data_IF_255353816409
#
_entry.id   IF_255353816409
#
_cell.length_a   1.000
_cell.length_b   1.000
_cell.length_c   1.000
_cell.angle_alpha   90.00
_cell.angle_beta   90.00
_cell.angle_gamma   90.00
#
_symmetry.space_group_name_H-M   'P 1'
#
loop_
_entity.id
_entity.type
_entity.pdbx_description
1 polymer ?
#
# COMPACT_ATOMS: atom_id res chain seq x y z
N UNK A 1 16.41 0.76 -11.06
CA UNK A 1 14.90 1.45 -10.37
C UNK A 1 14.81 1.02 -9.03
N UNK A 2 15.05 2.16 -8.49
CA UNK A 2 14.68 2.89 -6.93
C UNK A 2 13.65 1.58 -6.38
N UNK A 3 14.35 1.55 -5.10
CA UNK A 3 12.97 0.62 -3.95
C UNK A 3 12.41 1.82 -3.47
N UNK A 4 10.39 1.55 -4.29
CA UNK A 4 9.49 2.31 -3.28
C UNK A 4 9.79 2.98 -1.79
N UNK A 5 9.73 4.43 -2.14
CA UNK A 5 10.09 4.99 -0.61
C UNK A 5 8.87 5.03 0.28
N UNK A 6 8.90 4.94 1.54
CA UNK A 6 7.43 5.63 2.29
C UNK A 6 7.39 6.97 2.53
N UNK A 7 8.20 7.95 2.21
CA UNK A 7 8.04 8.96 2.18
C UNK A 7 7.49 9.55 0.87
N UNK A 8 7.20 8.82 -0.79
CA UNK A 8 6.17 8.80 -1.44
C UNK A 8 4.80 8.93 -1.31
N UNK A 9 4.64 7.97 -0.27
CA UNK A 9 3.21 7.70 -0.14
C UNK A 9 2.38 8.92 1.36
N UNK A 10 3.01 9.51 2.01
CA UNK A 10 2.83 10.40 2.92
C UNK A 10 1.73 11.26 2.60
N UNK A 11 2.15 12.41 1.47
CA UNK A 11 1.28 12.85 0.81
C UNK A 11 -0.39 12.58 0.72
N UNK A 12 -0.39 11.26 0.20
CA UNK A 12 -1.73 10.33 -0.03
C UNK A 12 -2.97 10.97 1.20
N UNK A 13 -3.82 11.83 0.26
CA UNK A 13 -5.40 11.70 1.11
C UNK A 13 -5.89 9.95 1.40
N UNK A 14 -6.69 9.95 2.45
CA UNK A 14 -7.18 8.53 2.32
C UNK A 14 -8.07 8.18 1.30
N UNK A 15 -8.86 9.22 0.49
CA UNK A 15 -9.52 7.99 -0.96
C UNK A 15 -8.28 7.58 -2.02
N UNK A 16 -7.64 8.38 -1.92
CA UNK A 16 -6.39 8.10 -2.96
C UNK A 16 -5.77 6.62 -2.39
N UNK A 17 -5.52 6.66 -1.55
CA UNK A 17 -4.45 5.61 -0.26
C UNK A 17 -5.59 4.50 -1.01
N UNK A 18 -7.00 4.19 -0.60
CA UNK A 18 -7.84 3.09 -1.20
C UNK A 18 -7.73 3.11 -2.77
N UNK A 19 -8.06 4.09 -3.22
CA UNK A 19 -7.89 4.13 -5.00
C UNK A 19 -5.96 3.31 -5.64
N UNK A 20 -5.41 3.44 -4.92
CA UNK A 20 -3.98 2.90 -4.88
C UNK A 20 -3.71 1.75 -4.44
N UNK A 21 -4.52 1.33 -3.38
CA UNK A 21 -4.72 -0.22 -2.71
C UNK A 21 -5.21 -1.44 -4.07
N UNK A 22 -6.38 -1.05 -4.53
CA UNK A 22 -6.98 -1.55 -5.70
C UNK A 22 -6.23 -1.66 -6.37
N UNK A 23 -5.57 -0.68 -7.47
CA UNK A 23 -4.48 -0.54 -8.28
C UNK A 23 -3.54 -0.92 -8.45
N UNK A 24 -2.89 -1.35 -7.15
CA UNK A 24 -1.81 -2.33 -6.71
C UNK A 24 -2.10 -3.75 -6.58
N UNK A 25 -3.00 -3.74 -6.25
CA UNK A 25 -3.68 -5.16 -5.80
C UNK A 25 -4.05 -5.90 -7.50
N UNK A 26 -4.62 -5.04 -7.94
CA UNK A 26 -5.07 -5.51 -9.31
C UNK A 26 -3.65 -5.65 -10.36
N UNK A 27 -2.26 -5.11 -10.29
CA UNK A 27 -1.18 -5.09 -11.02
C UNK A 27 -0.59 -6.00 -10.32
N UNK A 28 -0.88 -6.56 -8.74
CA UNK A 28 0.02 -7.66 -8.17
C UNK A 28 -0.68 -8.82 -8.99
N UNK A 29 -1.80 -9.39 -8.95
CA UNK A 29 -2.64 -10.08 -9.66
C UNK A 29 -2.63 -10.40 -11.24
N UNK A 30 -2.36 -9.27 -11.85
CA UNK A 30 -1.85 -9.35 -13.56
C UNK A 30 -0.50 -9.59 -13.52
N UNK A 31 0.45 -9.60 -12.53
CA UNK A 31 1.99 -10.12 -12.49
C UNK A 31 1.91 -11.71 -12.05
N UNK A 32 1.42 -11.90 -11.36
CA UNK A 32 1.00 -13.67 -10.83
C UNK A 32 0.48 -14.21 -11.85
N UNK A 33 -0.37 -13.31 -12.68
CA UNK A 33 -1.33 -14.50 -13.69
C UNK A 33 -0.03 -14.79 -14.89
N UNK A 34 0.18 -13.04 -15.01
CA UNK A 34 1.86 -13.62 -15.95
C UNK A 34 2.74 -14.72 -15.98
N UNK A 35 3.21 -14.36 -14.70
CA UNK A 35 4.03 -15.59 -13.68
C UNK A 35 3.41 -16.98 -14.52
N UNK A 36 2.11 -17.27 -13.85
CA UNK A 36 1.39 -18.87 -13.96
C UNK A 36 1.45 -19.15 -15.41
N UNK A 37 1.08 -18.10 -16.43
CA UNK A 37 1.23 -18.47 -17.77
C UNK A 37 2.23 -18.28 -18.58
N UNK A 38 3.46 -18.27 -17.75
CA UNK A 38 5.26 -18.20 -18.14
C UNK A 38 5.16 -17.00 -19.54
N UNK A 39 4.40 -16.18 -19.09
CA UNK A 39 4.53 -14.90 -20.03
C UNK A 39 6.12 -14.23 -19.12
N UNK A 40 6.77 -13.48 -20.43
CA UNK A 40 7.75 -12.68 -19.84
C UNK A 40 7.36 -11.49 -19.26
N UNK A 41 8.00 -11.90 -18.07
CA UNK A 41 7.78 -10.14 -17.04
C UNK A 41 8.86 -9.84 -16.43
N UNK A 42 9.08 -9.11 -15.27
CA UNK A 42 10.16 -8.77 -14.58
C UNK A 42 9.81 -9.12 -13.17
N UNK A 43 10.68 -9.99 -13.11
CA UNK A 43 10.59 -10.57 -11.47
C UNK A 43 10.40 -9.67 -10.37
N UNK A 44 11.15 -8.86 -10.78
CA UNK A 44 11.34 -7.52 -8.89
C UNK A 44 10.36 -6.34 -9.15
N UNK A 45 9.36 -6.78 -9.99
CA UNK A 45 7.99 -6.35 -10.06
C UNK A 45 7.06 -6.66 -8.89
N UNK A 46 7.10 -8.35 -8.88
CA UNK A 46 6.58 -8.36 -8.03
C UNK A 46 6.78 -7.80 -6.68
N UNK A 47 7.84 -7.78 -6.45
CA UNK A 47 8.76 -7.48 -5.21
C UNK A 47 8.34 -6.26 -4.46
N UNK A 48 8.22 -4.97 -5.81
CA UNK A 48 8.28 -3.95 -5.55
C UNK A 48 6.78 -3.40 -5.93
N UNK A 49 5.86 -4.08 -5.76
CA UNK A 49 3.92 -4.21 -5.51
C UNK A 49 3.91 -4.65 -4.41
N UNK A 50 4.51 -5.32 -3.99
CA UNK A 50 4.05 -6.23 -2.87
C UNK A 50 4.75 -5.34 -1.90
N UNK A 51 5.89 -4.61 -2.14
CA UNK A 51 6.59 -3.45 -1.02
C UNK A 51 5.62 -2.74 -0.87
N UNK A 52 4.93 -1.91 -2.38
CA UNK A 52 4.18 -0.55 -2.11
C UNK A 52 3.12 -0.51 -1.63
N UNK A 53 2.16 -2.12 -1.68
CA UNK A 53 1.07 -2.48 -1.51
C UNK A 53 0.92 -2.78 0.53
N UNK A 54 1.99 -3.03 1.11
CA UNK A 54 2.70 -3.31 2.45
C UNK A 54 2.42 -1.33 3.09
N UNK A 55 3.13 -0.64 2.67
CA UNK A 55 3.00 0.66 2.66
C UNK A 55 2.17 1.67 2.54
N UNK A 56 1.26 1.42 1.32
CA UNK A 56 -0.22 1.66 1.78
C UNK A 56 -1.18 1.25 2.97
N UNK A 57 -0.69 0.08 3.42
CA UNK A 57 -1.75 -0.49 4.08
C UNK A 57 -0.99 -0.01 5.91
N UNK A 58 0.21 0.07 5.76
CA UNK A 58 0.42 0.61 6.93
C UNK A 58 -0.02 2.03 7.26
N UNK A 59 0.46 2.90 6.00
CA UNK A 59 -0.30 4.10 6.36
C UNK A 59 -1.45 4.61 7.02
N UNK A 60 -2.41 3.53 6.36
CA UNK A 60 -3.58 3.35 6.80
C UNK A 60 -3.91 2.92 8.11
N UNK A 61 -3.19 1.89 8.63
CA UNK A 61 -3.33 1.65 10.09
C UNK A 61 -3.02 2.56 11.42
N UNK A 62 -1.75 3.20 10.78
CA UNK A 62 -1.44 4.45 11.77
C UNK A 62 -2.05 5.54 11.32
N UNK A 63 -2.78 6.19 10.53
CA UNK A 63 -4.03 6.95 10.66
C UNK A 63 -4.81 6.45 11.46
N UNK A 64 -5.09 4.84 11.90
CA UNK A 64 -6.57 4.53 12.25
C UNK A 64 -6.16 4.69 13.67
N UNK A 65 -5.04 4.22 14.06
CA UNK A 65 -4.54 4.12 15.18
C UNK A 65 -4.13 5.74 16.03
N UNK A 66 -3.80 6.58 15.42
CA UNK A 66 -3.96 8.08 15.22
C UNK A 66 -5.21 8.51 15.72
N UNK A 67 -6.43 8.23 15.42
CA UNK A 67 -7.59 8.62 15.28
C UNK A 67 -8.26 7.77 17.04
N UNK A 68 -7.92 6.64 17.02
CA UNK A 68 -8.74 5.76 17.95
C UNK A 68 -7.56 6.44 18.86
N UNK A 69 -6.28 6.90 19.59
CA UNK A 69 -5.36 7.49 20.11
C UNK A 69 -6.07 8.71 20.71
N UNK A 70 -6.49 10.10 19.97
CA UNK A 70 -7.07 11.01 20.13
C UNK A 70 -8.79 10.98 20.83
N UNK A 71 -9.05 9.97 20.61
CA UNK A 71 -10.77 9.59 21.10
C UNK A 71 -10.57 9.00 22.58
N UNK A 72 -9.63 8.16 22.94
CA UNK A 72 -9.04 7.73 24.08
C UNK A 72 -8.49 8.88 24.85
N UNK A 73 -7.71 10.01 24.51
CA UNK A 73 -7.79 11.39 24.93
C UNK A 73 -8.64 12.58 25.37
N UNK A 74 -9.47 12.49 24.59
CA UNK A 74 -11.02 13.37 25.05
C UNK A 74 -11.43 12.64 25.80
N UNK A 75 -11.61 11.67 26.08
CA UNK A 75 -12.72 10.75 27.20
C UNK A 75 -11.90 10.56 28.51
N UNK A 76 -10.84 11.09 28.37
CA UNK A 76 -10.02 10.82 29.69
C UNK A 76 -9.55 12.00 30.44
N UNK A 77 -9.91 13.19 29.95
CA UNK A 77 -10.02 14.77 30.30
C UNK A 77 -11.07 14.98 30.72
#
# INVERSE_FOLDING_TARGET
MGIPQFTDIMSLSNTEISAAIIETENKLFNLRFKKATRQNFKAHEIKYTKRRLAQLKTLLTLRLQKLEQKEEDLITN
#
